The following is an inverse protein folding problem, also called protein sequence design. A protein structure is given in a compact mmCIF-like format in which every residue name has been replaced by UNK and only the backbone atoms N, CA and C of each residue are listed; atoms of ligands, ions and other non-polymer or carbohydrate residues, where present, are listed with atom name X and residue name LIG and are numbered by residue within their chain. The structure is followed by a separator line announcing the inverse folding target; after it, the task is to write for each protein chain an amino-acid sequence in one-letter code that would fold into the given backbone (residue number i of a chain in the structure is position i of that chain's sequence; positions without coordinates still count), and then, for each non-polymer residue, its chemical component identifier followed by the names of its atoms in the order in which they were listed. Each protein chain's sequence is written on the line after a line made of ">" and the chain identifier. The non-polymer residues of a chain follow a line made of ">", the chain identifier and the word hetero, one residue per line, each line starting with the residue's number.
data_IF_224142977400
#
_entry.id   IF_224142977400
#
_cell.length_a   1.000
_cell.length_b   1.000
_cell.length_c   1.000
_cell.angle_alpha   90.00
_cell.angle_beta   90.00
_cell.angle_gamma   90.00
#
_symmetry.space_group_name_H-M   'P 1'
#
loop_
_entity.id
_entity.type
_entity.pdbx_description
1 polymer ?
#
# COMPACT_ATOMS: atom_id res chain seq x y z
N UNK A 1 -16.22 8.58 28.57
CA UNK A 1 -14.92 9.91 28.38
C UNK A 1 -15.43 10.45 27.34
N UNK A 2 -15.47 12.00 27.40
CA UNK A 2 -16.30 12.98 26.14
C UNK A 2 -15.92 12.99 24.91
N UNK A 3 -16.18 13.65 24.24
CA UNK A 3 -15.56 14.12 22.76
C UNK A 3 -14.63 14.94 22.83
N UNK A 4 -14.86 15.72 24.00
CA UNK A 4 -13.64 17.36 24.12
C UNK A 4 -12.62 16.71 24.58
N UNK A 5 -12.29 15.02 25.28
CA UNK A 5 -10.92 14.73 26.02
C UNK A 5 -10.62 13.33 25.17
N UNK A 6 -11.17 13.61 23.57
CA UNK A 6 -10.70 12.46 23.07
C UNK A 6 -10.27 13.36 21.88
N UNK A 7 -9.51 12.24 21.00
CA UNK A 7 -8.79 12.37 19.58
C UNK A 7 -8.67 11.10 19.05
N UNK A 8 -8.67 11.52 17.67
CA UNK A 8 -8.49 10.46 16.69
C UNK A 8 -6.44 10.20 15.84
N UNK A 9 -6.05 9.48 16.02
CA UNK A 9 -5.19 9.30 14.81
C UNK A 9 -5.54 8.47 13.96
N UNK A 10 -5.77 8.54 12.76
CA UNK A 10 -5.78 8.00 11.73
C UNK A 10 -4.37 7.64 11.13
N UNK A 11 -4.08 6.16 11.02
CA UNK A 11 -2.88 5.68 10.65
C UNK A 11 -2.88 5.28 9.11
N UNK A 12 -1.95 5.91 8.44
CA UNK A 12 -1.95 5.38 7.05
C UNK A 12 0.31 4.57 6.65
N UNK A 13 -0.39 3.82 5.55
CA UNK A 13 1.00 3.33 5.73
C UNK A 13 2.33 4.59 5.07
N UNK A 14 1.34 5.56 4.24
CA UNK A 14 2.63 6.57 4.34
C UNK A 14 2.69 6.48 2.44
N UNK A 15 3.30 6.83 1.42
CA UNK A 15 3.68 7.15 0.80
C UNK A 15 4.79 7.80 -0.23
N UNK A 16 5.96 7.56 -0.65
CA UNK A 16 6.66 8.39 -1.63
C UNK A 16 6.08 9.46 -2.98
N UNK A 17 4.81 9.10 -3.39
CA UNK A 17 4.22 9.67 -4.17
C UNK A 17 3.24 10.59 -3.71
N UNK A 18 3.11 11.98 -3.97
CA UNK A 18 1.99 13.10 -3.17
C UNK A 18 0.61 12.92 -3.04
N UNK A 19 0.35 12.16 -4.13
CA UNK A 19 -1.23 11.63 -3.95
C UNK A 19 -1.82 10.60 -2.72
N UNK A 20 -1.00 10.45 -2.45
CA UNK A 20 -1.44 9.62 -0.59
C UNK A 20 -1.50 10.27 -0.07
N UNK A 21 -0.71 11.02 0.22
CA UNK A 21 -0.66 12.50 1.17
C UNK A 21 -2.07 12.84 1.11
N UNK A 22 -2.40 13.69 -0.11
CA UNK A 22 -3.46 14.40 -0.52
C UNK A 22 -4.54 13.29 -0.21
N UNK A 23 -4.90 12.63 -0.53
CA UNK A 23 -6.00 11.50 -0.20
C UNK A 23 -6.23 11.82 1.39
N UNK A 24 -5.42 11.16 2.02
CA UNK A 24 -5.13 11.17 3.47
C UNK A 24 -5.72 12.62 4.11
N UNK A 25 -5.28 13.69 3.95
CA UNK A 25 -5.55 15.22 4.35
C UNK A 25 -6.82 15.05 3.99
N UNK A 26 -7.60 15.33 3.01
CA UNK A 26 -9.10 15.04 2.67
C UNK A 26 -10.22 13.99 3.33
N UNK A 27 -9.53 12.89 3.51
CA UNK A 27 -10.05 11.72 4.84
C UNK A 27 -9.59 12.57 6.01
N UNK A 28 -8.77 12.97 6.72
CA UNK A 28 -8.95 13.86 7.68
C UNK A 28 -9.92 14.68 7.74
N UNK A 29 -9.72 15.89 7.37
CA UNK A 29 -10.87 17.21 6.62
C UNK A 29 -12.07 16.26 6.97
N UNK A 30 -12.49 15.92 6.22
CA UNK A 30 -13.84 15.29 6.17
C UNK A 30 -14.35 14.46 7.39
N UNK A 31 -13.43 13.59 7.78
CA UNK A 31 -13.89 13.02 9.21
C UNK A 31 -13.95 13.81 10.29
N UNK A 32 -12.95 15.10 10.32
CA UNK A 32 -13.23 15.81 11.57
C UNK A 32 -14.76 16.66 11.53
N UNK A 33 -14.78 16.97 9.90
CA UNK A 33 -16.50 17.55 9.26
C UNK A 33 -17.49 16.66 10.11
N UNK A 34 -17.35 15.48 9.71
CA UNK A 34 -18.92 14.25 10.28
C UNK A 34 -18.40 14.12 11.74
N UNK A 35 -17.37 14.50 12.25
CA UNK A 35 -17.06 13.64 14.16
C UNK A 35 -17.27 15.06 14.88
N UNK A 36 -16.86 15.59 14.12
CA UNK A 36 -16.10 16.75 15.32
C UNK A 36 -14.93 16.52 16.41
N UNK A 37 -14.47 15.90 16.34
CA UNK A 37 -13.12 15.12 17.16
C UNK A 37 -12.10 15.84 16.38
N UNK A 38 -11.06 16.24 17.05
CA UNK A 38 -9.69 16.60 16.74
C UNK A 38 -8.93 15.10 16.09
N UNK A 39 -8.23 15.61 15.26
CA UNK A 39 -8.04 14.18 14.36
C UNK A 39 -6.52 14.80 13.60
N UNK A 40 -5.54 13.87 13.40
CA UNK A 40 -4.41 13.82 12.98
C UNK A 40 -4.36 12.49 12.14
N UNK A 41 -3.52 12.78 11.20
CA UNK A 41 -2.56 11.26 10.13
C UNK A 41 -1.49 11.25 10.66
N UNK A 42 -1.32 9.87 11.10
CA UNK A 42 -0.02 9.50 11.04
C UNK A 42 0.61 8.31 10.00
N UNK A 43 1.72 8.70 9.63
CA UNK A 43 2.20 7.79 8.47
C UNK A 43 3.44 6.80 9.50
N UNK A 44 3.33 5.62 8.36
CA UNK A 44 3.62 4.39 8.84
C UNK A 44 5.65 4.57 8.71
N UNK A 45 5.57 5.26 7.12
CA UNK A 45 6.69 5.70 6.69
C UNK A 45 6.96 6.52 5.44
N UNK A 46 8.00 6.75 4.95
CA UNK A 46 8.63 8.16 4.58
C UNK A 46 7.81 9.17 4.17
N UNK A 47 6.52 9.61 5.24
CA UNK A 47 5.60 10.69 4.95
C UNK A 47 5.66 10.99 6.29
N UNK A 48 5.24 12.18 6.44
CA UNK A 48 5.31 12.56 7.94
C UNK A 48 3.96 13.81 7.93
N UNK A 49 3.61 13.86 9.35
CA UNK A 49 4.05 13.02 10.64
C UNK A 49 3.97 11.80 10.76
N UNK A 50 5.50 11.14 11.74
CA UNK A 50 5.36 9.84 11.43
C UNK A 50 4.12 9.43 12.62
N UNK A 51 3.94 7.95 13.06
CA UNK A 51 2.67 7.67 13.55
C UNK A 51 2.99 8.33 15.63
N UNK A 52 4.39 8.28 16.33
CA UNK A 52 4.55 8.49 17.20
C UNK A 52 4.29 10.48 16.81
N UNK A 53 5.04 11.15 16.01
CA UNK A 53 4.66 12.80 15.42
C UNK A 53 3.33 12.89 16.07
N UNK A 54 2.74 12.29 14.77
CA UNK A 54 0.60 12.86 15.13
C UNK A 54 0.41 12.60 16.56
N UNK A 55 0.83 11.20 17.19
CA UNK A 55 0.32 11.53 18.81
C UNK A 55 0.92 12.81 19.35
N UNK A 56 2.12 12.94 18.98
CA UNK A 56 2.91 14.22 19.92
C UNK A 56 1.91 15.21 19.40
N UNK A 57 1.41 15.54 18.13
CA UNK A 57 0.48 16.67 17.84
C UNK A 57 -0.51 16.76 18.59
N UNK A 58 -1.29 15.76 18.30
CA UNK A 58 -2.77 15.58 19.25
C UNK A 58 -2.55 16.07 20.43
N UNK A 59 -1.40 15.61 21.44
CA UNK A 59 -0.91 15.68 22.90
C UNK A 59 -0.28 17.05 23.10
N UNK A 60 -0.22 18.22 22.52
CA UNK A 60 -0.17 19.29 22.64
C UNK A 60 -1.38 19.80 23.54
N UNK A 61 -1.96 19.53 22.41
CA UNK A 61 -3.66 20.10 23.64
C UNK A 61 -3.65 19.45 24.97
N UNK A 62 -3.39 19.52 26.25
CA UNK A 62 -3.81 18.96 27.50
C UNK A 62 -5.02 18.30 27.88
N UNK A 63 -5.79 18.97 26.77
CA UNK A 63 -7.47 18.75 27.11
C UNK A 63 -7.50 17.04 26.85
N UNK A 64 -6.86 16.54 25.82
CA UNK A 64 -6.49 15.53 25.51
C UNK A 64 -6.62 14.27 26.30
N UNK A 65 -7.35 13.19 26.72
CA UNK A 65 -6.99 12.51 27.95
C UNK A 65 -6.72 11.03 26.97
N UNK A 66 -7.41 11.07 25.91
CA UNK A 66 -7.56 9.78 25.31
C UNK A 66 -7.59 9.71 23.73
N UNK A 67 -6.74 8.83 22.93
CA UNK A 67 -6.53 8.95 21.68
C UNK A 67 -6.99 7.46 21.01
N UNK A 68 -7.90 7.42 20.31
CA UNK A 68 -8.34 6.40 19.48
C UNK A 68 -6.94 6.04 18.21
N UNK A 69 -6.50 5.08 18.26
CA UNK A 69 -5.48 4.73 16.96
C UNK A 69 -6.77 3.94 16.21
N UNK A 70 -6.76 4.95 15.26
CA UNK A 70 -8.07 3.49 13.68
C UNK A 70 -6.92 3.68 12.55
N UNK A 71 -6.53 2.55 11.71
CA UNK A 71 -5.74 1.95 11.03
C UNK A 71 -6.75 1.86 9.46
N UNK A 72 -6.19 3.11 8.39
CA UNK A 72 -7.17 3.14 7.57
C UNK A 72 -6.34 1.98 6.80
N UNK A 73 -6.45 1.05 6.68
CA UNK A 73 -6.74 -0.42 5.99
C UNK A 73 -7.03 -1.18 5.85
N UNK A 74 -7.39 -1.76 4.62
CA UNK A 74 -8.50 -2.80 4.38
C UNK A 74 -8.70 -4.16 4.97
N UNK A 75 -7.17 -4.45 4.95
CA UNK A 75 -7.46 -5.73 5.63
C UNK A 75 -6.39 -6.01 6.73
N UNK A 76 -6.27 -7.23 7.92
CA UNK A 76 -5.14 -6.91 8.86
C UNK A 76 -4.08 -7.64 8.01
N UNK A 77 -3.05 -7.26 8.87
CA UNK A 77 -1.67 -7.68 8.20
C UNK A 77 -0.71 -7.49 9.71
N UNK A 78 0.97 -7.54 8.39
CA UNK A 78 1.65 -7.12 9.94
C UNK A 78 1.49 -6.08 10.25
N UNK A 79 1.82 -4.99 9.67
CA UNK A 79 1.49 -3.81 9.14
C UNK A 79 0.58 -3.52 10.74
N UNK A 80 -0.55 -3.80 10.63
CA UNK A 80 -1.94 -3.29 11.68
C UNK A 80 -1.71 -4.54 12.90
N UNK A 81 -1.50 -5.35 12.88
CA UNK A 81 -1.00 -6.17 13.90
C UNK A 81 0.35 -6.40 14.74
N UNK A 82 1.45 -6.29 13.87
CA UNK A 82 2.73 -6.18 14.67
C UNK A 82 3.23 -4.37 14.50
N UNK A 83 3.58 -3.69 13.13
CA UNK A 83 4.05 -2.50 12.99
C UNK A 83 3.77 -1.55 13.98
N UNK A 84 2.04 -1.49 14.01
CA UNK A 84 1.46 0.20 14.43
C UNK A 84 2.06 -0.22 15.75
N UNK A 85 1.53 -1.75 16.46
CA UNK A 85 1.23 -1.61 18.04
C UNK A 85 2.63 -1.13 18.18
N UNK A 86 4.03 -1.26 17.68
CA UNK A 86 4.97 -1.03 18.13
C UNK A 86 5.62 0.52 17.95
N UNK A 87 4.77 0.65 16.94
CA UNK A 87 4.82 2.18 16.52
C UNK A 87 4.23 2.67 17.30
N UNK A 88 3.25 2.54 18.28
CA UNK A 88 2.22 2.85 19.51
C UNK A 88 2.63 2.74 20.49
N UNK A 89 3.84 1.87 21.05
CA UNK A 89 5.01 1.06 22.00
C UNK A 89 3.45 0.67 22.94
N UNK A 90 2.89 0.10 22.25
CA UNK A 90 1.79 -1.31 22.34
C UNK A 90 2.41 -2.76 22.14
N UNK A 91 1.89 -3.69 22.64
CA UNK A 91 2.59 -5.04 22.48
C UNK A 91 1.58 -5.44 21.35
N UNK A 92 2.69 -6.39 20.54
CA UNK A 92 2.29 -6.86 19.17
C UNK A 92 1.09 -7.93 19.57
N UNK A 93 0.53 -7.76 18.66
CA UNK A 93 -0.81 -8.71 18.83
C UNK A 93 -0.57 -10.34 18.01
N UNK A 94 0.75 -10.56 17.31
CA UNK A 94 1.22 -11.11 16.76
C UNK A 94 2.80 -11.57 17.20
N UNK A 95 3.38 -12.73 17.12
CA UNK A 95 4.93 -12.68 16.83
C UNK A 95 5.01 -12.57 15.17
N UNK A 96 6.36 -11.11 15.35
CA UNK A 96 6.51 -10.79 14.27
C UNK A 96 7.39 -12.04 13.30
N UNK A 97 6.87 -12.62 11.87
CA UNK A 97 7.74 -13.49 11.31
C UNK A 97 9.07 -13.17 10.51
N UNK A 98 9.57 -11.75 10.56
CA UNK A 98 10.25 -11.48 10.07
C UNK A 98 11.41 -11.45 11.03
N UNK A 99 11.09 -11.11 12.41
CA UNK A 99 12.27 -10.75 13.72
C UNK A 99 11.46 -11.87 15.02
N UNK A 100 11.42 -12.72 14.97
CA UNK A 100 10.86 -13.55 16.06
C UNK A 100 11.24 -13.46 17.55
N UNK A 101 12.84 -12.70 17.49
CA UNK A 101 13.17 -12.97 18.54
C UNK A 101 12.75 -10.52 19.23
N UNK A 102 12.38 -10.55 18.62
CA UNK A 102 11.57 -8.95 18.22
C UNK A 102 13.16 -7.47 18.52
N UNK A 103 14.17 -8.60 17.74
CA UNK A 103 15.48 -7.47 17.49
C UNK A 103 15.25 -7.05 15.98
N UNK A 104 15.61 -6.04 15.69
CA UNK A 104 15.09 -4.99 14.43
C UNK A 104 16.63 -4.43 14.33
N UNK A 105 17.65 -4.81 12.99
CA UNK A 105 18.21 -4.20 12.31
C UNK A 105 18.22 -2.83 12.62
N UNK A 106 19.54 -2.08 12.87
CA UNK A 106 19.50 -0.65 12.92
C UNK A 106 18.85 0.45 11.85
N UNK A 107 18.93 0.00 10.75
CA UNK A 107 18.19 -0.24 9.27
C UNK A 107 16.83 -0.34 9.41
N UNK A 108 16.42 -0.76 10.02
CA UNK A 108 15.32 -1.12 9.93
C UNK A 108 14.28 0.03 10.59
N UNK A 109 13.27 0.34 9.84
CA UNK A 109 12.09 1.39 9.85
C UNK A 109 11.40 1.18 11.55
N UNK A 110 11.06 0.04 12.25
CA UNK A 110 11.15 -0.42 13.26
C UNK A 110 12.10 0.32 14.22
N UNK A 111 13.13 0.51 14.00
CA UNK A 111 14.25 0.94 14.76
C UNK A 111 14.97 2.28 14.86
N UNK A 112 14.73 3.06 15.89
CA UNK A 112 14.70 4.61 16.19
C UNK A 112 13.76 5.40 15.79
N UNK A 113 12.78 4.60 16.31
CA UNK A 113 11.38 5.66 16.25
C UNK A 113 11.15 6.43 17.43
N UNK A 114 10.55 7.81 17.02
CA UNK A 114 10.32 8.87 18.00
C UNK A 114 9.62 8.48 18.94
N UNK A 115 10.39 8.95 20.36
CA UNK A 115 9.09 8.66 21.58
C UNK A 115 7.80 9.14 21.38
N UNK A 116 6.94 8.63 22.22
CA UNK A 116 5.56 9.09 22.52
C UNK A 116 5.65 10.17 23.68
N UNK A 117 5.31 11.14 23.60
CA UNK A 117 5.23 12.35 24.81
C UNK A 117 3.74 12.26 25.01
N UNK A 118 2.89 11.36 25.22
CA UNK A 118 1.37 11.07 25.96
C UNK A 118 1.06 10.01 26.88
N UNK A 119 0.89 10.76 28.01
CA UNK A 119 0.30 9.76 29.00
C UNK A 119 -1.17 9.54 29.27
N UNK A 120 -2.16 9.95 28.66
CA UNK A 120 -3.40 9.60 28.38
C UNK A 120 -3.79 8.22 27.87
N UNK A 121 -5.16 7.92 27.69
CA UNK A 121 -5.53 6.37 27.25
C UNK A 121 -4.80 6.26 25.52
N UNK A 122 -4.52 5.29 25.26
CA UNK A 122 -4.19 4.77 23.98
C UNK A 122 -4.95 3.54 23.45
N UNK A 123 -6.24 3.63 22.68
CA UNK A 123 -6.88 2.37 21.93
C UNK A 123 -6.77 2.35 20.38
N UNK A 124 -6.37 0.90 20.31
CA UNK A 124 -6.14 0.50 18.66
C UNK A 124 -7.20 0.29 18.50
N UNK A 125 -7.75 0.27 16.64
CA UNK A 125 -8.18 -0.35 16.74
C UNK A 125 -7.92 -1.56 15.54
N UNK A 126 -8.86 -2.44 15.03
CA UNK A 126 -8.66 -3.28 14.13
C UNK A 126 -8.78 -2.49 12.43
N UNK A 127 -8.28 -2.87 11.61
CA UNK A 127 -8.65 -2.69 9.72
C UNK A 127 -10.00 -2.73 9.82
N UNK A 128 -10.43 -2.17 8.57
CA UNK A 128 -11.58 -1.79 8.60
C UNK A 128 -12.50 -3.48 7.97
N UNK A 129 -11.58 -4.24 7.53
CA UNK A 129 -12.30 -5.41 7.18
C UNK A 129 -13.26 -5.71 6.35
N UNK A 130 -13.66 -6.48 5.98
CA UNK A 130 -14.80 -6.62 4.79
C UNK A 130 -16.33 -6.36 5.06
N UNK A 131 -16.16 -4.72 5.18
CA UNK A 131 -17.05 -4.49 5.41
C UNK A 131 -18.21 -3.78 4.49
N UNK A 132 -19.67 -4.74 5.05
CA UNK A 132 -20.67 -4.65 3.28
C UNK A 132 -20.65 -3.22 2.65
N UNK A 133 -20.47 -2.18 3.45
CA UNK A 133 -21.05 -0.80 3.09
C UNK A 133 -19.74 -0.14 1.84
N UNK A 134 -18.33 -1.06 1.91
CA UNK A 134 -17.49 -1.11 1.06
C UNK A 134 -18.00 -1.43 -0.43
N UNK A 135 -19.22 -2.47 -0.54
CA UNK A 135 -19.62 -2.70 -1.68
C UNK A 135 -21.18 -1.28 -2.17
N UNK A 136 -21.14 -0.33 -1.53
CA UNK A 136 -21.71 0.58 -1.20
C UNK A 136 -20.87 1.79 -2.65
N UNK A 137 -19.61 1.64 -2.30
CA UNK A 137 -18.51 2.24 -3.07
C UNK A 137 -17.89 1.68 -4.15
N UNK A 138 -18.05 -0.11 -4.27
CA UNK A 138 -17.91 -0.25 -5.57
C UNK A 138 -18.67 -0.29 -6.42
N UNK A 139 -20.21 -0.43 -6.59
CA UNK A 139 -21.37 -0.05 -6.81
C UNK A 139 -21.22 1.51 -7.72
N UNK A 140 -20.87 2.20 -6.63
CA UNK A 140 -20.88 3.55 -7.05
C UNK A 140 -19.91 4.04 -8.26
N UNK A 141 -18.58 2.72 -8.34
CA UNK A 141 -17.37 3.47 -8.66
C UNK A 141 -17.67 2.73 -10.95
N UNK A 142 -18.57 1.58 -10.31
CA UNK A 142 -19.21 0.99 -11.64
C UNK A 142 -20.25 1.98 -12.13
N UNK A 143 -21.08 2.06 -11.77
CA UNK A 143 -22.06 3.04 -12.35
C UNK A 143 -21.35 4.40 -12.93
N UNK A 144 -20.47 4.55 -12.28
CA UNK A 144 -19.62 5.94 -12.50
C UNK A 144 -18.81 5.67 -14.14
N UNK A 145 -18.14 4.70 -13.89
CA UNK A 145 -17.19 3.83 -15.03
C UNK A 145 -18.19 3.47 -16.05
N UNK A 146 -19.59 3.07 -15.72
CA UNK A 146 -20.69 2.87 -17.51
C UNK A 146 -21.16 3.92 -17.59
N UNK A 147 -21.18 5.13 -16.64
CA UNK A 147 -21.57 6.42 -17.22
C UNK A 147 -20.66 7.71 -18.30
N UNK A 148 -19.31 6.61 -18.55
CA UNK A 148 -18.30 6.99 -18.90
C UNK A 148 -17.94 6.54 -20.31
N UNK A 149 -18.67 5.00 -20.44
CA UNK A 149 -18.39 4.37 -21.89
C UNK A 149 -18.81 4.56 -22.70
N UNK A 150 -17.74 4.16 -23.74
CA UNK A 150 -17.89 4.26 -25.27
C UNK A 150 -19.43 3.83 -25.69
N UNK A 151 -19.65 2.69 -25.13
CA UNK A 151 -20.29 1.26 -25.61
C UNK A 151 -21.61 1.86 -24.52
N UNK A 152 -22.73 1.47 -25.60
CA UNK A 152 -24.09 1.55 -25.05
C UNK A 152 -24.40 0.85 -23.74
N UNK A 153 -25.55 1.61 -22.77
CA UNK A 153 -25.55 1.22 -21.70
C UNK A 153 -26.13 -0.46 -21.51
N UNK A 154 -26.70 -1.16 -22.15
CA UNK A 154 -27.35 -2.32 -21.85
C UNK A 154 -25.91 -3.65 -23.05
N UNK A 155 -25.03 -2.79 -23.23
CA UNK A 155 -23.93 -3.57 -23.86
C UNK A 155 -23.06 -5.01 -22.12
N UNK A 156 -22.63 -5.90 -23.09
CA UNK A 156 -22.63 -7.40 -21.88
C UNK A 156 -21.29 -7.05 -21.25
N UNK A 157 -21.17 -6.59 -20.04
CA UNK A 157 -20.22 -5.96 -18.61
C UNK A 157 -19.87 -7.27 -18.18
N UNK A 158 -18.63 -7.26 -17.80
CA UNK A 158 -18.03 -8.23 -16.94
C UNK A 158 -17.48 -7.11 -15.87
N UNK A 159 -17.48 -7.55 -14.58
CA UNK A 159 -16.77 -6.80 -13.52
C UNK A 159 -16.02 -7.59 -13.19
N UNK A 160 -14.86 -6.94 -12.69
CA UNK A 160 -13.74 -7.31 -11.53
C UNK A 160 -13.45 -6.40 -10.58
N UNK A 161 -13.41 -7.03 -9.63
CA UNK A 161 -12.52 -6.43 -8.42
C UNK A 161 -11.14 -6.72 -8.07
N UNK A 162 -10.42 -5.94 -7.91
CA UNK A 162 -8.88 -5.74 -7.87
C UNK A 162 -8.20 -5.45 -6.65
N UNK A 163 -7.31 -6.43 -5.92
CA UNK A 163 -6.94 -5.87 -4.78
C UNK A 163 -5.02 -6.16 -4.82
N UNK A 164 -4.36 -5.89 -3.89
CA UNK A 164 -2.81 -5.58 -3.91
C UNK A 164 -2.18 -6.87 -3.89
N UNK A 165 -3.09 -7.93 -3.01
CA UNK A 165 -1.80 -8.93 -3.06
C UNK A 165 -1.39 -9.54 -1.39
N UNK A 166 -1.46 -10.28 -1.15
CA UNK A 166 -0.45 -10.20 -0.11
C UNK A 166 0.41 -11.41 0.34
N UNK A 167 1.65 -11.71 0.75
CA UNK A 167 2.72 -12.88 1.29
C UNK A 167 1.39 -13.98 2.39
N UNK A 168 1.12 -13.03 3.14
CA UNK A 168 -0.10 -13.40 3.98
C UNK A 168 -1.43 -13.67 3.63
N UNK A 169 -2.08 -14.80 3.91
CA UNK A 169 -3.18 -14.97 4.08
C UNK A 169 -4.88 -13.78 4.15
N UNK A 170 -4.25 -12.69 4.50
CA UNK A 170 -4.90 -11.98 5.22
C UNK A 170 -6.15 -10.79 4.15
N UNK A 171 -5.15 -10.48 3.13
CA UNK A 171 -5.51 -9.42 1.91
C UNK A 171 -6.65 -10.79 1.18
N UNK A 172 -5.83 -12.04 1.03
CA UNK A 172 -6.83 -13.46 0.06
C UNK A 172 -7.91 -13.47 1.00
N UNK A 173 -7.92 -13.59 2.00
CA UNK A 173 -9.61 -13.78 2.73
C UNK A 173 -10.03 -12.33 3.01
N UNK A 174 -9.57 -11.40 3.37
CA UNK A 174 -10.70 -10.31 3.08
C UNK A 174 -11.22 -9.58 1.70
N UNK A 175 -10.43 -9.72 0.59
CA UNK A 175 -10.78 -10.08 -0.68
C UNK A 175 -12.07 -11.30 -1.30
N UNK A 176 -11.37 -12.52 -1.08
CA UNK A 176 -12.38 -13.36 -0.94
C UNK A 176 -13.99 -13.25 -0.23
N UNK A 177 -14.00 -12.28 1.07
CA UNK A 177 -15.11 -12.30 1.85
C UNK A 177 -16.12 -11.50 1.37
N UNK A 178 -14.86 -9.90 0.84
CA UNK A 178 -15.94 -9.00 0.12
C UNK A 178 -16.22 -9.80 -1.27
N UNK A 179 -15.86 -10.01 -1.90
CA UNK A 179 -16.45 -10.98 -3.27
C UNK A 179 -17.37 -11.22 -3.39
N UNK A 180 -16.83 -12.48 -2.06
CA UNK A 180 -18.78 -13.03 -1.69
C UNK A 180 -19.74 -12.70 -1.41
N UNK A 181 -19.65 -11.43 -0.89
CA UNK A 181 -20.71 -10.59 -0.63
C UNK A 181 -21.27 -9.54 -1.83
N UNK A 182 -20.11 -8.86 -2.39
CA UNK A 182 -20.97 -8.72 -4.05
C UNK A 182 -21.11 -9.16 -4.67
N UNK A 183 -20.73 -10.67 -5.30
CA UNK A 183 -21.18 -11.70 -5.98
C UNK A 183 -22.55 -12.17 -6.01
N UNK A 184 -23.50 -11.29 -4.06
CA UNK A 184 -24.64 -12.44 -3.93
C UNK A 184 -25.10 -11.29 -4.52
N UNK A 185 -25.15 -10.08 -4.95
CA UNK A 185 -25.55 -8.63 -5.07
C UNK A 185 -25.64 -8.19 -7.09
N UNK A 186 -24.45 -8.42 -7.79
CA UNK A 186 -24.44 -8.20 -8.15
C UNK A 186 -24.64 -8.59 -9.25
N UNK A 187 -25.05 -8.14 -10.25
CA UNK A 187 -26.21 -8.87 -11.35
C UNK A 187 -25.30 -8.63 -12.65
N UNK A 188 -24.32 -8.40 -12.77
CA UNK A 188 -22.72 -9.01 -14.09
C UNK A 188 -22.12 -10.03 -13.57
N UNK A 189 -21.72 -10.65 -14.86
CA UNK A 189 -20.30 -11.55 -14.39
C UNK A 189 -19.39 -11.18 -13.75
N UNK A 190 -19.32 -11.82 -12.72
CA UNK A 190 -18.29 -11.00 -12.08
C UNK A 190 -16.88 -11.90 -11.19
N UNK A 191 -15.87 -11.15 -11.26
CA UNK A 191 -14.34 -11.76 -10.39
C UNK A 191 -13.78 -11.15 -9.67
N UNK A 192 -12.42 -11.64 -9.22
CA UNK A 192 -11.82 -11.00 -8.70
C UNK A 192 -10.09 -11.22 -8.87
N UNK A 193 -9.64 -10.71 -9.03
CA UNK A 193 -8.01 -10.88 -8.91
C UNK A 193 -7.15 -9.66 -8.37
N UNK A 194 -5.85 -10.47 -8.08
CA UNK A 194 -5.02 -10.11 -7.03
C UNK A 194 -3.62 -9.06 -8.44
N UNK A 195 -3.03 -8.46 -7.88
CA UNK A 195 -1.87 -7.36 -8.57
C UNK A 195 -0.89 -8.06 -8.59
N UNK A 196 -0.24 -8.66 -7.62
CA UNK A 196 0.75 -9.57 -6.79
C UNK A 196 0.48 -10.06 -5.51
N UNK A 197 1.56 -11.70 -5.65
CA UNK A 197 1.61 -12.11 -4.52
C UNK A 197 0.31 -12.97 -4.61
N UNK A 198 -0.29 -13.16 -4.70
CA UNK A 198 -1.65 -14.30 -4.20
C UNK A 198 -2.32 -14.56 -5.70
N UNK A 199 -3.21 -15.55 -6.02
CA UNK A 199 -3.83 -15.87 -7.32
C UNK A 199 -5.52 -16.06 -6.60
N UNK A 200 -6.18 -15.78 -8.25
CA UNK A 200 -6.01 -15.41 -9.02
C UNK A 200 -5.26 -14.27 -9.57
N UNK A 201 -4.24 -14.14 -10.58
CA UNK A 201 -3.27 -13.05 -10.61
C UNK A 201 -4.57 -11.86 -11.56
N UNK A 202 -4.52 -10.75 -12.33
CA UNK A 202 -5.38 -9.89 -12.86
C UNK A 202 -5.63 -10.78 -14.60
N UNK A 203 -4.73 -10.81 -15.17
CA UNK A 203 -4.94 -12.15 -16.45
C UNK A 203 -5.77 -12.92 -16.33
N UNK A 204 -5.33 -13.92 -15.47
CA UNK A 204 -5.82 -14.95 -15.44
C UNK A 204 -7.29 -15.18 -14.84
N UNK A 205 -7.46 -13.92 -13.65
CA UNK A 205 -9.09 -14.10 -13.44
C UNK A 205 -9.81 -13.30 -14.59
N UNK A 206 -9.42 -12.31 -15.43
CA UNK A 206 -9.98 -11.86 -16.80
C UNK A 206 -9.99 -12.61 -17.71
N UNK A 207 -9.10 -13.88 -18.41
CA UNK A 207 -9.44 -15.21 -19.07
C UNK A 207 -10.47 -15.83 -18.55
N UNK A 208 -10.61 -16.27 -17.69
CA UNK A 208 -11.91 -16.86 -16.94
C UNK A 208 -13.24 -16.59 -16.75
N UNK A 209 -12.84 -14.86 -16.58
CA UNK A 209 -14.29 -14.19 -17.10
C UNK A 209 -14.64 -14.28 -18.23
N UNK A 210 -13.99 -14.01 -19.25
CA UNK A 210 -14.23 -14.04 -20.83
C UNK A 210 -14.43 -14.97 -21.55
N UNK A 211 -13.50 -16.16 -21.00
CA UNK A 211 -13.68 -17.44 -21.23
C UNK A 211 -14.88 -18.17 -21.06
N UNK A 212 -15.90 -17.80 -19.93
CA UNK A 212 -16.79 -18.07 -18.87
C UNK A 212 -18.48 -17.27 -19.50
N UNK A 213 -17.92 -16.17 -19.85
CA UNK A 213 -19.14 -15.06 -20.43
C UNK A 213 -18.43 -14.23 -21.84
N UNK A 214 -19.61 -13.92 -22.75
CA UNK A 214 -19.23 -13.47 -23.70
C UNK A 214 -19.99 -11.65 -23.14
N UNK A 215 -18.53 -11.05 -22.85
CA UNK A 215 -19.01 -9.66 -22.96
C UNK A 215 -18.19 -8.66 -23.76
N UNK A 216 -18.50 -7.55 -23.85
CA UNK A 216 -17.70 -6.44 -24.29
C UNK A 216 -17.46 -5.79 -23.89
N UNK A 217 -17.28 -5.62 -22.55
CA UNK A 217 -16.90 -4.41 -21.50
C UNK A 217 -16.52 -4.81 -20.62
N UNK A 218 -15.67 -4.48 -19.82
CA UNK A 218 -14.64 -4.79 -18.76
C UNK A 218 -14.63 -3.96 -17.76
N UNK A 219 -15.63 -3.76 -16.25
CA UNK A 219 -15.22 -2.90 -15.86
C UNK A 219 -14.37 -3.67 -14.30
N UNK A 220 -12.84 -2.86 -14.14
CA UNK A 220 -11.99 -3.29 -13.22
C UNK A 220 -11.89 -2.22 -11.67
N UNK A 221 -12.65 -2.54 -10.98
CA UNK A 221 -12.51 -1.86 -9.80
C UNK A 221 -11.53 -1.92 -8.67
N UNK A 222 -10.63 -1.12 -8.77
CA UNK A 222 -9.27 -0.74 -7.61
C UNK A 222 -9.47 -0.63 -5.78
N UNK A 223 -10.09 -2.00 -5.39
CA UNK A 223 -9.92 -1.61 -3.91
C UNK A 223 -8.56 -1.77 -3.15
N UNK A 224 -8.60 -0.45 -2.99
CA UNK A 224 -7.12 0.23 -2.81
C UNK A 224 -7.78 1.30 -2.06
N UNK A 225 -6.88 1.84 -0.97
CA UNK A 225 -7.56 3.33 -0.06
C UNK A 225 -7.03 4.72 -0.66
N UNK A 226 -6.44 4.26 -1.35
CA UNK A 226 -5.47 5.79 -2.22
C UNK A 226 -4.93 5.80 -3.43
N UNK A 227 -5.21 6.30 -4.55
CA UNK A 227 -3.90 6.10 -5.36
C UNK A 227 -2.22 5.89 -5.34
N UNK A 228 -1.71 5.03 -5.90
CA UNK A 228 -0.07 4.95 -5.81
C UNK A 228 0.64 4.17 -7.07
N UNK A 229 1.54 3.71 -6.95
CA UNK A 229 2.22 3.23 -7.83
C UNK A 229 1.42 1.95 -9.03
N UNK A 230 0.96 1.08 -7.53
CA UNK A 230 0.10 -0.17 -8.46
C UNK A 230 -1.20 0.64 -9.37
N UNK A 231 -2.32 1.10 -8.61
CA UNK A 231 -3.58 1.47 -9.41
C UNK A 231 -3.45 2.70 -10.45
N UNK A 232 -2.49 3.37 -9.91
CA UNK A 232 -1.42 4.53 -11.27
C UNK A 232 -0.85 4.63 -12.59
N UNK A 233 -0.21 2.92 -12.48
CA UNK A 233 1.02 2.79 -13.36
C UNK A 233 0.76 0.93 -13.48
N UNK A 234 1.13 0.22 -12.70
CA UNK A 234 1.39 -1.14 -12.89
C UNK A 234 -0.11 -1.97 -13.78
N UNK A 235 -1.31 -1.27 -12.35
CA UNK A 235 -2.60 -1.81 -13.18
C UNK A 235 -2.76 -1.53 -14.26
N UNK A 236 -2.71 -0.06 -15.02
CA UNK A 236 -3.19 0.58 -15.71
C UNK A 236 -2.22 -0.37 -17.21
N UNK A 237 -1.08 -0.99 -17.08
CA UNK A 237 -0.21 -1.55 -18.11
C UNK A 237 -0.84 -3.03 -17.96
N UNK A 238 -1.30 -3.36 -16.94
CA UNK A 238 -1.83 -5.06 -17.24
C UNK A 238 -3.13 -5.17 -17.98
N UNK A 239 -3.58 -3.91 -18.16
CA UNK A 239 -5.14 -3.32 -18.38
C UNK A 239 -5.02 -2.79 -19.91
N UNK A 240 -3.66 -2.88 -20.04
CA UNK A 240 -3.55 -2.37 -21.96
C UNK A 240 -4.26 -0.70 -22.19
N UNK A 241 -4.20 -0.17 -20.97
CA UNK A 241 -4.72 1.48 -20.63
C UNK A 241 -3.69 2.65 -20.93
N UNK A 242 -2.19 2.09 -20.76
CA UNK A 242 -1.10 2.52 -20.89
C UNK A 242 0.40 1.58 -21.44
N UNK A 243 0.80 1.98 -22.07
CA UNK A 243 2.26 1.27 -22.31
C UNK A 243 3.27 1.43 -21.33
N UNK A 244 3.97 0.59 -21.38
CA UNK A 244 5.08 0.30 -20.15
C UNK A 244 6.30 1.29 -21.14
N UNK A 245 6.64 2.27 -20.57
CA UNK A 245 8.16 2.94 -21.13
C UNK A 245 9.29 2.54 -20.69
N UNK A 246 9.37 1.33 -21.58
CA UNK A 246 11.07 0.94 -21.98
C UNK A 246 12.06 2.33 -21.76
N UNK A 247 12.35 2.61 -20.75
CA UNK A 247 13.99 3.16 -20.44
C UNK A 247 15.03 2.05 -20.87
N UNK A 248 14.67 2.66 -22.36
CA UNK A 248 16.53 1.82 -22.68
C UNK A 248 17.56 2.53 -21.78
N UNK A 249 18.11 2.11 -20.95
CA UNK A 249 19.43 2.30 -20.09
C UNK A 249 20.12 2.88 -21.08
N UNK A 250 20.40 3.85 -21.64
CA UNK A 250 22.01 4.06 -22.90
C UNK A 250 23.24 3.68 -21.99
N UNK A 251 23.47 2.45 -22.09
CA UNK A 251 25.14 2.19 -21.87
C UNK A 251 26.04 3.13 -22.95
N UNK A 252 26.31 4.39 -22.02
CA UNK A 252 27.45 5.41 -22.02
C UNK A 252 29.00 4.50 -21.93
N UNK A 253 29.03 3.50 -22.93
CA UNK A 253 30.47 2.78 -23.16
C UNK A 253 31.53 4.21 -23.07
N UNK A 254 31.89 4.73 -21.89
CA UNK A 254 33.25 5.75 -22.36
C UNK A 254 34.53 5.00 -22.44
N UNK A 255 34.46 4.42 -23.72
CA UNK A 255 35.98 4.05 -24.66
C UNK A 255 36.67 5.34 -23.71
N UNK A 256 37.61 5.30 -22.34
CA UNK A 256 39.09 5.81 -22.32
C UNK A 256 39.76 5.36 -22.83
N UNK A 257 40.52 5.26 -23.80
CA UNK A 257 41.58 5.49 -24.49
C UNK A 257 42.61 6.12 -23.98
N UNK A 258 43.47 5.24 -23.14
CA UNK A 258 44.33 6.40 -22.28
C UNK A 258 45.99 5.94 -22.82
N UNK A 259 46.16 6.59 -23.82
CA UNK A 259 47.71 5.97 -24.58
C UNK A 259 49.02 7.07 -23.55
N UNK A 260 49.87 6.24 -22.65
CA UNK A 260 50.73 6.48 -22.00
C UNK A 260 51.82 5.48 -22.05
N UNK A 261 52.44 5.95 -22.88
CA UNK A 261 53.83 5.44 -23.34
C UNK A 261 55.12 6.15 -21.62
N UNK A 262 55.17 5.68 -21.43
CA UNK A 262 56.73 5.62 -20.22
C UNK A 262 57.52 4.69 -20.67
N UNK A 263 58.64 4.62 -21.76
CA UNK A 263 59.80 3.69 -20.85
C UNK A 263 60.48 4.26 -20.06
N UNK A 264 60.89 3.23 -18.67
CA UNK A 264 62.37 3.10 -18.07
C UNK A 264 62.43 2.00 -17.31
N UNK A 265 63.57 0.97 -17.69
CA UNK A 265 64.21 0.16 -17.60
C UNK A 265 64.76 0.73 -15.86
N UNK A 266 65.01 -0.40 -14.83
CA UNK A 266 66.03 -0.31 -14.18
C UNK A 266 65.72 -1.75 -13.24
N UNK A 267 67.18 -2.46 -13.76
CA UNK A 267 66.86 -4.11 -12.40
C UNK A 267 67.32 -3.61 -11.38
N UNK A 268 66.63 -4.08 -10.58
CA UNK A 268 67.26 -4.68 -8.92
C UNK A 268 66.11 -5.77 -8.25
N UNK A 269 67.03 -7.06 -8.35
CA UNK A 269 66.75 -7.85 -7.56
C UNK A 269 66.56 -7.37 -5.53
N UNK A 270 65.82 -7.94 -5.28
CA UNK A 270 65.85 -7.74 -3.42
C UNK A 270 65.07 -9.18 -3.11
N UNK A 271 64.91 -10.36 -3.30
CA UNK A 271 64.30 -11.10 -2.18
C UNK A 271 64.23 -10.75 -0.64
N UNK A 272 62.86 -11.15 -0.30
CA UNK A 272 62.38 -11.12 1.05
C UNK A 272 60.71 -11.55 1.14
N UNK A 273 61.26 -13.22 1.78
CA UNK A 273 59.77 -13.51 2.43
C UNK A 273 59.46 -12.83 3.32
N UNK A 274 58.19 -12.25 3.27
CA UNK A 274 57.21 -11.92 4.61
C UNK A 274 56.23 -12.49 4.54
N UNK A 275 55.57 -13.84 4.78
CA UNK A 275 54.05 -14.38 5.45
C UNK A 275 53.49 -13.09 6.29
N UNK A 276 52.66 -12.23 5.69
CA UNK A 276 51.19 -11.70 6.57
C UNK A 276 50.14 -11.91 5.99
N UNK A 277 49.32 -13.27 6.13
CA UNK A 277 47.89 -12.99 6.09
C UNK A 277 47.15 -11.89 6.55
N UNK A 278 46.63 -11.31 6.28
CA UNK A 278 45.71 -10.37 6.34
C UNK A 278 43.89 -10.46 5.73
N UNK A 279 43.58 -10.90 5.90
CA UNK A 279 42.26 -10.86 5.49
C UNK A 279 41.22 -9.92 5.51
N UNK A 280 40.67 -8.81 4.85
CA UNK A 280 40.14 -7.65 4.75
C UNK A 280 38.84 -8.21 3.93
N UNK A 281 37.79 -8.97 4.43
CA UNK A 281 36.73 -8.82 4.03
C UNK A 281 35.62 -7.55 4.07
N UNK A 282 36.16 -6.60 3.08
CA UNK A 282 35.24 -5.99 2.48
C UNK A 282 33.89 -6.46 2.20
N UNK A 283 32.77 -6.90 3.12
CA UNK A 283 31.47 -6.87 2.79
C UNK A 283 30.80 -5.64 2.36
N UNK A 284 31.33 -5.06 1.11
CA UNK A 284 30.34 -3.84 0.82
C UNK A 284 28.25 -4.69 0.82
N UNK A 285 27.62 -4.25 1.77
CA UNK A 285 26.63 -4.67 1.64
C UNK A 285 25.93 -3.17 0.86
N UNK A 286 26.14 -3.53 -0.66
CA UNK A 286 25.09 -2.63 -1.14
C UNK A 286 23.99 -2.87 -0.87
N UNK A 287 22.76 -2.49 -0.39
CA UNK A 287 21.70 -2.46 0.12
C UNK A 287 21.14 -2.28 -1.45
N UNK A 288 20.78 -3.67 -2.37
CA UNK A 288 20.18 -3.39 -3.57
C UNK A 288 18.54 -3.56 -3.00
N UNK A 289 18.11 -2.13 -3.09
CA UNK A 289 16.69 -2.14 -3.39
C UNK A 289 16.03 -3.10 -4.84
N UNK A 290 16.23 -4.22 -4.73
CA UNK A 290 15.58 -5.19 -5.36
C UNK A 290 14.36 -4.40 -6.03
N UNK A 291 14.18 -3.51 -6.67
CA UNK A 291 12.77 -3.07 -7.49
C UNK A 291 12.72 -4.68 -8.10
N UNK A 292 11.79 -5.79 -7.75
CA UNK A 292 11.08 -6.34 -8.64
C UNK A 292 10.41 -5.76 -9.79
N UNK A 293 11.23 -5.48 -11.17
CA UNK A 293 10.58 -5.30 -12.07
C UNK A 293 9.56 -6.95 -12.51
N UNK A 294 8.65 -6.89 -11.83
CA UNK A 294 7.21 -7.67 -11.79
C UNK A 294 6.97 -8.07 -13.81
N UNK A 295 7.19 -9.11 -14.35
CA UNK A 295 6.83 -8.88 -15.49
C UNK A 295 5.64 -8.66 -16.07
N UNK A 296 5.01 -7.89 -16.10
CA UNK A 296 3.52 -7.45 -15.86
C UNK A 296 2.57 -7.78 -17.33
N UNK A 297 2.35 -8.60 -16.97
CA UNK A 297 1.34 -9.43 -18.46
C UNK A 297 0.29 -8.95 -18.46
N UNK A 298 0.31 -8.19 -19.46
CA UNK A 298 -1.17 -7.71 -20.06
C UNK A 298 -2.14 -9.12 -20.02
N UNK A 299 -3.57 -7.95 -19.98
CA UNK A 299 -4.69 -8.99 -20.33
C UNK A 299 -4.60 -9.47 -21.67
N UNK A 300 -5.28 -10.75 -21.89
CA UNK A 300 -5.95 -10.84 -23.88
C UNK A 300 -7.19 -10.50 -23.78
N UNK A 301 -7.99 -9.56 -23.60
CA UNK A 301 -9.03 -8.98 -23.75
C UNK A 301 -9.65 -7.81 -24.78
N UNK A 302 -10.05 -8.03 -25.78
CA UNK A 302 -10.37 -6.86 -26.51
C UNK A 302 -11.30 -5.72 -26.83
N UNK A 303 -12.14 -6.36 -25.80
CA UNK A 303 -13.15 -5.46 -25.27
C UNK A 303 -12.62 -3.80 -25.01
N UNK A 304 -13.68 -3.22 -24.56
CA UNK A 304 -14.06 -2.14 -23.39
C UNK A 304 -13.25 -2.29 -22.39
N UNK A 305 -12.16 -1.66 -21.59
CA UNK A 305 -12.07 -1.40 -20.11
C UNK A 305 -12.47 -0.32 -19.63
N UNK A 306 -12.82 -0.58 -18.64
CA UNK A 306 -12.97 0.93 -17.41
C UNK A 306 -11.87 0.60 -16.23
N UNK A 307 -11.56 1.49 -15.96
CA UNK A 307 -11.17 1.42 -14.50
C UNK A 307 -11.07 2.87 -13.75
N UNK A 308 -12.04 2.85 -12.78
CA UNK A 308 -12.07 4.03 -12.22
C UNK A 308 -11.26 3.89 -11.06
N UNK A 309 -11.42 5.12 -10.24
CA UNK A 309 -10.49 5.72 -9.15
C UNK A 309 -10.93 4.33 -8.24
N UNK A 310 -9.81 4.47 -7.03
CA UNK A 310 -10.03 4.25 -5.71
C UNK A 310 -10.95 4.77 -5.23
N UNK A 311 -11.08 3.77 -3.91
CA UNK A 311 -11.92 4.25 -2.87
C UNK A 311 -12.06 6.09 -2.00
N UNK A 312 -10.76 6.33 -1.92
CA UNK A 312 -10.12 8.05 -2.06
C UNK A 312 -10.97 8.24 -0.50
N UNK A 313 -11.10 9.20 -1.07
CA UNK A 313 -12.11 10.25 0.27
C UNK A 313 -13.28 10.00 0.54
N UNK A 314 -14.11 8.39 -0.15
CA UNK A 314 -15.23 8.56 0.10
C UNK A 314 -16.29 8.87 0.95
N UNK A 315 -17.13 9.26 0.77
CA UNK A 315 -18.21 9.61 2.24
C UNK A 315 -18.49 8.43 2.86
N UNK A 316 -18.27 7.42 2.33
CA UNK A 316 -19.21 6.10 2.73
C UNK A 316 -18.14 5.30 3.30
N UNK A 317 -16.92 5.76 3.11
CA UNK A 317 -15.24 5.69 3.77
C UNK A 317 -15.58 6.07 5.28
N UNK A 318 -15.91 7.29 5.08
CA UNK A 318 -15.96 8.19 6.64
C UNK A 318 -16.84 7.37 7.40
N UNK A 319 -17.64 7.89 6.55
CA UNK A 319 -19.51 6.43 7.80
C UNK A 319 -18.55 5.48 8.22
N UNK A 320 -17.62 4.56 7.45
CA UNK A 320 -17.60 3.59 8.41
C UNK A 320 -16.47 4.03 9.41
N UNK A 321 -15.68 4.85 8.98
CA UNK A 321 -14.44 5.09 9.69
C UNK A 321 -15.43 5.50 10.73
N UNK A 322 -16.34 6.51 11.35
CA UNK A 322 -17.01 7.32 12.33
C UNK A 322 -17.69 5.89 13.15
N UNK A 323 -18.10 4.90 11.81
CA UNK A 323 -18.74 3.68 12.82
C UNK A 323 -17.76 3.07 13.90
N UNK A 324 -16.70 2.74 13.17
CA UNK A 324 -15.56 2.24 13.79
C UNK A 324 -15.21 2.41 15.52
N UNK A 325 -15.39 4.22 15.84
CA UNK A 325 -14.93 4.23 16.57
C UNK A 325 -16.22 4.89 18.01
N UNK A 326 -17.22 4.74 17.19
CA UNK A 326 -18.55 4.50 18.21
C UNK A 326 -18.51 4.31 19.75
N UNK A 327 -18.39 3.06 19.49
CA UNK A 327 -18.16 2.25 21.15
C UNK A 327 -16.75 3.09 21.95
N UNK A 328 -16.36 3.60 21.39
CA UNK A 328 -14.93 4.47 22.06
C UNK A 328 -15.01 5.78 23.08
N UNK A 329 -16.30 6.33 22.35
CA UNK A 329 -16.87 8.03 22.49
C UNK A 329 -17.75 7.34 23.83
#
# INVERSE_FOLDING_TARGET
>A
MSKEDTAVLLISHGSTRPYGKVVFDEIKEKFIEKTGLKTEVGYMKVSEPSVAGAVNILAEDENIKHIIGLPVFLAPGIHTRIDIPIMLELEPLEVDPRQPDGNYPDDHYLSGLDDINFSGELDLLDAIGPNPRLLEIIENRIETALEESELERDARTGVMIVSHGSRLGYNKEFLTDLFTQFEAQCDYPSSFGFMELETPDIPSATNKLTEENEIDRLVVVPVFIAPGKHTTHDIPIILRLMEEEHHHEHDHDHEHSHDHEHSHGHDHEHSHDHDHSHGHDHEHSHGHHHDHSHDLTPIDFEGEVLYPEPICADDVLIEILESMIQDYL
#
